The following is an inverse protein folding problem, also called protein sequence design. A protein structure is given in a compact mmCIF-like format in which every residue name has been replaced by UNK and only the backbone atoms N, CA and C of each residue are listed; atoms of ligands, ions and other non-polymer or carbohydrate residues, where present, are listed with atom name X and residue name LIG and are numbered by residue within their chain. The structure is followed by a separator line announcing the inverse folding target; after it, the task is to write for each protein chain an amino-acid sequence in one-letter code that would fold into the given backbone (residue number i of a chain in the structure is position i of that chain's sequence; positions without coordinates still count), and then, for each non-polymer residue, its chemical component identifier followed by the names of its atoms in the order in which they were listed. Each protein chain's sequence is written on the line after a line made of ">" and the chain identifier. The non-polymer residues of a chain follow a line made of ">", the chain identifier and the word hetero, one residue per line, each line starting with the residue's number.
data_IF_605883542841
#
_entry.id   IF_605883542841
#
_cell.length_a   1.000
_cell.length_b   1.000
_cell.length_c   1.000
_cell.angle_alpha   90.00
_cell.angle_beta   90.00
_cell.angle_gamma   90.00
#
_symmetry.space_group_name_H-M   'P 1'
#
loop_
_entity.id
_entity.type
_entity.pdbx_description
1 polymer ?
#
# COMPACT_ATOMS: atom_id res chain seq x y z
N UNK A 1 -8.96 -7.24 -13.13
CA UNK A 1 -9.62 -6.04 -12.50
C UNK A 1 -10.59 -6.00 -11.11
N UNK A 2 -10.86 -6.35 -10.04
CA UNK A 2 -11.50 -6.32 -9.14
C UNK A 2 -11.81 -5.20 -8.54
N UNK A 3 -12.77 -5.01 -7.82
CA UNK A 3 -13.55 -3.57 -7.17
C UNK A 3 -13.75 -4.41 -5.87
N UNK A 4 -13.39 -3.52 -4.66
CA UNK A 4 -13.83 -4.05 -3.92
C UNK A 4 -14.19 -2.72 -2.83
N UNK A 5 -15.74 -3.46 -2.36
CA UNK A 5 -16.38 -2.85 -1.46
C UNK A 5 -16.31 -2.32 0.02
N UNK A 6 -16.13 -1.51 0.56
CA UNK A 6 -15.73 -1.14 1.69
C UNK A 6 -14.15 -2.21 2.65
N UNK A 7 -13.25 -2.25 1.87
CA UNK A 7 -12.14 -3.12 1.65
C UNK A 7 -11.16 -2.34 2.99
N UNK A 8 -11.24 -3.40 3.80
CA UNK A 8 -10.19 -3.16 5.08
C UNK A 8 -9.58 -4.15 5.36
N UNK A 9 -7.92 -3.82 5.87
CA UNK A 9 -6.69 -4.94 6.10
C UNK A 9 -7.20 -5.15 7.52
N UNK A 10 -7.12 -6.66 7.68
CA UNK A 10 -7.79 -7.64 8.75
C UNK A 10 -6.66 -8.01 9.73
N UNK A 11 -5.37 -8.02 8.61
CA UNK A 11 -3.70 -8.57 9.14
C UNK A 11 -2.92 -8.14 8.19
N UNK A 12 -1.95 -8.34 8.80
CA UNK A 12 -0.54 -7.49 7.88
C UNK A 12 0.90 -8.30 8.52
N UNK A 13 1.44 -8.06 7.86
CA UNK A 13 3.23 -8.95 8.10
C UNK A 13 3.67 -7.77 8.89
N UNK A 14 4.50 -8.11 10.22
CA UNK A 14 5.47 -7.15 10.64
C UNK A 14 6.78 -7.11 9.58
N UNK A 15 7.41 -7.66 7.99
CA UNK A 15 8.17 -7.37 7.76
C UNK A 15 7.57 -6.20 6.56
N UNK A 16 8.09 -4.80 6.36
CA UNK A 16 7.61 -4.36 5.53
C UNK A 16 8.53 -4.31 4.36
N UNK A 17 7.52 -3.39 3.40
CA UNK A 17 8.12 -3.63 1.95
C UNK A 17 7.97 -2.19 1.22
N UNK A 18 9.04 -2.10 0.29
CA UNK A 18 8.69 -0.39 -0.67
C UNK A 18 8.94 -0.73 -1.80
N UNK A 19 8.36 0.41 -2.89
CA UNK A 19 8.79 0.46 -4.26
C UNK A 19 10.54 0.95 -4.52
N UNK A 20 11.30 -0.03 -4.90
CA UNK A 20 12.62 0.85 -5.48
C UNK A 20 12.21 1.93 -6.25
N UNK A 21 11.02 2.60 -7.07
CA UNK A 21 11.24 3.53 -7.79
C UNK A 21 10.11 4.82 -7.37
N UNK A 22 9.75 4.44 -5.78
CA UNK A 22 8.69 5.38 -5.13
C UNK A 22 7.26 4.87 -5.75
N UNK A 23 6.29 5.58 -5.01
CA UNK A 23 4.90 5.67 -5.97
C UNK A 23 4.55 6.64 -7.00
N UNK A 24 4.17 6.74 -7.43
CA UNK A 24 2.86 7.58 -7.97
C UNK A 24 1.52 7.38 -7.81
N UNK A 25 0.90 8.90 -7.66
CA UNK A 25 -0.69 8.86 -7.77
C UNK A 25 -1.26 9.69 -8.92
N UNK A 26 -2.45 9.36 -10.00
CA UNK A 26 -2.91 10.12 -10.60
C UNK A 26 -3.63 11.47 -9.68
N UNK A 27 -3.79 11.67 -9.08
CA UNK A 27 -4.36 13.04 -8.11
C UNK A 27 -2.81 14.18 -7.54
N UNK A 28 -1.69 13.62 -8.20
CA UNK A 28 -0.78 14.18 -7.48
C UNK A 28 0.33 14.72 -8.81
N UNK A 29 -0.13 15.82 -9.21
CA UNK A 29 0.71 16.38 -10.71
C UNK A 29 2.19 17.01 -9.97
N UNK A 30 3.34 16.38 -9.19
CA UNK A 30 3.92 16.59 -8.53
C UNK A 30 5.27 15.52 -8.84
N UNK A 31 6.53 15.26 -8.68
CA UNK A 31 6.93 14.26 -8.29
C UNK A 31 7.40 14.65 -6.90
N UNK A 32 7.32 13.57 -5.64
CA UNK A 32 7.48 13.06 -4.62
C UNK A 32 8.48 12.09 -4.40
N UNK A 33 9.87 12.36 -4.33
CA UNK A 33 10.94 11.21 -4.13
C UNK A 33 10.96 10.89 -3.01
N UNK A 34 11.19 9.27 -2.33
CA UNK A 34 10.89 8.51 -1.03
C UNK A 34 10.44 7.40 -1.60
N UNK A 35 11.01 6.53 -0.60
CA UNK A 35 10.36 5.23 -0.14
C UNK A 35 8.77 5.22 0.81
N UNK A 36 7.68 4.66 -0.02
CA UNK A 36 6.89 4.38 0.90
C UNK A 36 6.85 3.16 1.25
N UNK A 37 6.52 3.49 2.48
CA UNK A 37 6.89 2.29 3.53
C UNK A 37 5.65 1.62 4.39
N UNK A 38 5.41 0.31 3.44
CA UNK A 38 3.99 -0.68 3.54
C UNK A 38 4.38 -2.19 4.12
N UNK A 39 3.40 -2.28 4.69
CA UNK A 39 3.18 -4.21 4.86
C UNK A 39 3.51 -5.28 3.51
N UNK A 40 4.69 -5.83 3.72
CA UNK A 40 4.82 -6.51 2.48
C UNK A 40 3.88 -7.46 2.23
N UNK A 41 2.73 -7.85 3.30
CA UNK A 41 2.03 -8.70 3.32
C UNK A 41 1.02 -7.89 3.94
N UNK A 42 -0.67 -8.36 3.13
CA UNK A 42 -1.97 -8.12 4.36
C UNK A 42 -2.53 -9.14 3.67
N UNK A 43 -3.44 -9.16 4.77
CA UNK A 43 -4.96 -9.62 4.27
C UNK A 43 -5.95 -9.01 4.96
N UNK A 44 -6.93 -8.98 3.66
CA UNK A 44 -8.21 -7.65 2.97
C UNK A 44 -9.46 -8.23 3.29
N UNK A 45 -10.33 -8.04 4.01
CA UNK A 45 -11.70 -7.88 4.04
C UNK A 45 -12.32 -7.20 2.81
N UNK A 46 -13.51 -7.45 2.12
CA UNK A 46 -14.51 -6.79 1.19
C UNK A 46 -15.44 -7.06 1.05
N UNK A 47 -15.91 -6.60 0.16
CA UNK A 47 -17.35 -6.93 -0.78
C UNK A 47 -17.03 -6.84 -2.64
N UNK A 48 -17.71 -8.04 -2.56
CA UNK A 48 -17.50 -7.98 -4.53
C UNK A 48 -18.99 -7.34 -4.92
N UNK A 49 -19.18 -7.24 -6.16
CA UNK A 49 -20.01 -6.27 -6.74
C UNK A 49 -21.42 -7.34 -6.45
N UNK A 50 -21.15 -7.90 -5.96
CA UNK A 50 -22.48 -9.16 -6.16
C UNK A 50 -22.79 -9.24 -4.28
N UNK A 51 -22.13 -8.11 -3.34
CA UNK A 51 -22.57 -8.37 -2.58
C UNK A 51 -22.13 -9.13 -1.29
N UNK A 52 -21.08 -10.61 -1.80
CA UNK A 52 -20.51 -11.81 -1.28
C UNK A 52 -19.52 -10.96 -0.54
N UNK A 53 -19.40 -11.73 0.70
CA UNK A 53 -18.13 -11.45 2.05
C UNK A 53 -16.63 -12.23 1.35
N UNK A 54 -15.72 -11.11 0.81
CA UNK A 54 -14.20 -11.96 0.18
C UNK A 54 -13.01 -11.59 1.46
N UNK A 55 -12.14 -12.57 1.42
CA UNK A 55 -11.11 -12.44 1.72
C UNK A 55 -10.07 -12.91 1.72
N UNK A 56 -8.96 -12.13 0.91
CA UNK A 56 -7.81 -12.50 0.14
C UNK A 56 -6.69 -12.07 0.60
N UNK A 57 -5.61 -12.65 0.61
CA UNK A 57 -4.29 -12.94 0.78
C UNK A 57 -3.24 -12.42 -0.65
N UNK A 58 -2.61 -10.73 0.30
CA UNK A 58 -1.93 -10.18 -0.85
C UNK A 58 -0.44 -10.23 -0.64
N UNK A 59 0.05 -9.93 -1.69
CA UNK A 59 2.06 -10.03 -1.46
C UNK A 59 2.56 -9.06 -2.55
N UNK A 60 3.92 -8.65 -2.21
CA UNK A 60 4.80 -7.92 -2.93
C UNK A 60 4.01 -6.47 -3.49
N UNK A 61 3.64 -6.52 -5.03
CA UNK A 61 3.34 -5.19 -5.50
C UNK A 61 1.93 -5.56 -5.18
N UNK A 62 0.76 -6.55 -5.62
CA UNK A 62 -0.54 -6.61 -4.53
C UNK A 62 -0.87 -5.86 -3.90
N UNK A 63 0.27 -5.98 -2.57
CA UNK A 63 -0.19 -5.36 -1.15
C UNK A 63 0.16 -4.06 -1.12
N UNK A 64 0.90 -3.60 -1.99
CA UNK A 64 1.23 -2.23 -1.81
C UNK A 64 0.09 -1.34 -2.78
N UNK A 65 -0.07 -1.96 -4.04
CA UNK A 65 -1.46 -1.26 -4.60
C UNK A 65 -2.42 -1.36 -3.68
N UNK A 66 -2.69 -2.41 -3.20
CA UNK A 66 -4.02 -1.82 -1.99
C UNK A 66 -4.07 -1.77 -0.94
N UNK A 67 -2.79 -1.46 -0.13
CA UNK A 67 -2.70 -0.41 0.95
C UNK A 67 -3.01 0.79 0.38
N UNK A 68 -1.93 0.87 -0.76
CA UNK A 68 -2.29 2.86 -1.13
C UNK A 68 -4.22 3.22 -1.80
N UNK A 69 -5.08 1.90 -2.46
CA UNK A 69 -6.25 2.68 -2.27
C UNK A 69 -7.22 2.27 -1.56
N UNK A 70 -6.70 2.15 -0.32
CA UNK A 70 -7.20 2.31 0.75
C UNK A 70 -6.81 2.94 1.31
N UNK A 71 -5.66 3.83 1.55
CA UNK A 71 -5.09 4.94 1.84
C UNK A 71 -6.27 6.08 1.46
N UNK A 72 -6.44 6.13 0.57
CA UNK A 72 -7.39 7.10 -0.27
C UNK A 72 -8.43 7.39 0.53
N UNK A 73 -9.44 5.96 0.70
CA UNK A 73 -10.75 5.94 1.31
C UNK A 73 -10.62 6.13 2.89
N UNK A 74 -9.44 6.84 3.40
CA UNK A 74 -8.50 6.90 4.57
C UNK A 74 -8.24 8.58 4.75
N UNK A 75 -8.21 8.96 3.68
CA UNK A 75 -7.59 10.51 3.46
C UNK A 75 -6.25 10.41 3.42
N UNK A 76 -5.53 9.66 3.48
CA UNK A 76 -4.12 9.40 3.34
C UNK A 76 -3.50 9.67 2.07
N UNK A 77 -2.25 10.29 2.07
CA UNK A 77 -1.50 10.27 0.49
C UNK A 77 -0.40 9.51 0.52
N UNK A 78 0.35 9.16 -0.44
CA UNK A 78 1.23 7.90 -0.56
C UNK A 78 2.77 9.49 0.33
N UNK A 79 2.39 10.16 -0.37
CA UNK A 79 3.41 11.09 0.28
C UNK A 79 3.40 11.25 1.80
N UNK A 80 2.43 10.92 2.30
CA UNK A 80 2.16 11.51 4.02
C UNK A 80 2.87 9.97 4.71
N UNK A 81 3.74 8.52 3.95
CA UNK A 81 4.51 8.11 4.52
C UNK A 81 5.96 8.21 4.07
N UNK A 82 6.18 8.71 3.55
CA UNK A 82 7.30 9.34 3.32
C UNK A 82 8.58 10.08 4.05
N UNK A 83 9.66 8.99 4.69
CA UNK A 83 10.36 9.80 5.74
C UNK A 83 10.56 11.29 5.21
N UNK A 84 10.37 12.46 5.87
CA UNK A 84 10.63 13.86 5.21
C UNK A 84 12.44 14.22 5.48
N UNK A 85 12.47 13.62 6.62
CA UNK A 85 14.39 13.73 6.89
C UNK A 85 15.18 12.89 6.25
N UNK A 86 15.12 12.00 5.74
CA UNK A 86 15.51 11.00 5.14
C UNK A 86 14.80 10.02 3.97
N UNK A 87 14.08 10.73 2.97
CA UNK A 87 13.13 10.05 2.13
C UNK A 87 13.65 8.47 1.04
N UNK A 88 15.14 7.89 1.79
CA UNK A 88 15.32 6.89 1.32
C UNK A 88 15.79 6.11 2.12
N UNK A 89 15.57 6.29 3.92
CA UNK A 89 15.95 5.32 4.29
C UNK A 89 15.75 3.77 4.52
N UNK A 90 16.60 3.08 4.51
CA UNK A 90 16.18 1.77 4.55
C UNK A 90 16.39 1.21 6.02
N UNK A 91 15.35 0.91 6.84
CA UNK A 91 15.51 0.28 7.51
C UNK A 91 15.90 -1.65 7.72
N UNK A 92 16.15 -2.07 8.92
CA UNK A 92 16.38 -3.72 8.71
C UNK A 92 15.74 -4.43 8.60
N UNK A 93 15.48 -5.32 7.04
CA UNK A 93 14.38 -6.23 7.13
C UNK A 93 13.72 -5.69 6.05
N UNK A 94 13.18 -3.98 5.75
CA UNK A 94 12.94 -4.07 4.41
C UNK A 94 12.77 -4.72 3.16
N UNK A 95 11.99 -4.78 2.56
CA UNK A 95 11.76 -5.55 1.68
C UNK A 95 11.85 -4.54 -0.03
N UNK A 96 12.62 -4.47 -0.37
CA UNK A 96 13.10 -3.70 -1.89
C UNK A 96 11.78 -4.59 -3.18
N UNK A 97 11.30 -3.55 -3.59
CA UNK A 97 10.53 -4.51 -4.78
C UNK A 97 10.66 -3.71 -6.10
N UNK A 98 11.70 -4.12 -6.79
CA UNK A 98 11.67 -3.66 -8.24
C UNK A 98 10.96 -3.58 -9.42
#
# INVERSE_FOLDING_TARGET
>A
QEIMYNPKVVAHSVQDAALGDGEGCLSVDRDVPGYVVRHARVTVEYFNKEGEKQRVKLRGYNSIVVQHEIDHTNGIMFYDRINKDNPFAIKDGLLIIE
#
